data_IF_751090694375
#
_entry.id   IF_751090694375
#
_cell.length_a   1.000
_cell.length_b   1.000
_cell.length_c   1.000
_cell.angle_alpha   90.00
_cell.angle_beta   90.00
_cell.angle_gamma   90.00
#
_symmetry.space_group_name_H-M   'P 1'
#
loop_
_entity.id
_entity.type
_entity.pdbx_description
1 polymer ?
#
# COMPACT_ATOMS: atom_id res chain seq x y z
N UNK A 1 15.49 -8.53 19.25
CA UNK A 1 14.79 -7.57 20.18
C UNK A 1 13.83 -7.20 19.85
N UNK A 2 13.17 -7.69 19.05
CA UNK A 2 11.36 -7.18 18.64
C UNK A 2 10.70 -7.85 19.43
N UNK A 3 10.75 -9.03 20.54
CA UNK A 3 9.69 -9.37 21.22
C UNK A 3 9.04 -8.54 22.87
N UNK A 4 9.73 -7.39 23.15
CA UNK A 4 9.03 -6.51 23.91
C UNK A 4 8.64 -5.39 23.59
N UNK A 5 7.75 -5.41 22.60
CA UNK A 5 6.75 -4.49 21.93
C UNK A 5 5.37 -4.56 21.69
N UNK A 6 5.15 -5.97 21.56
CA UNK A 6 3.93 -7.10 21.72
C UNK A 6 3.11 -7.63 22.11
N UNK A 7 2.40 -6.13 22.95
CA UNK A 7 1.53 -5.91 24.34
C UNK A 7 0.16 -6.45 23.33
N UNK A 8 -0.12 -7.69 23.14
CA UNK A 8 -1.97 -8.04 22.68
C UNK A 8 -2.13 -8.16 21.31
N UNK A 9 -1.16 -8.63 20.56
CA UNK A 9 -1.51 -8.63 19.23
C UNK A 9 -2.07 -10.39 18.96
N UNK A 10 -3.16 -10.17 18.46
CA UNK A 10 -3.59 -11.08 17.93
C UNK A 10 -2.62 -11.98 17.35
N UNK A 11 -3.14 -13.63 16.75
CA UNK A 11 -1.66 -14.54 16.00
C UNK A 11 -1.83 -14.48 14.51
N UNK A 12 -3.16 -13.71 14.10
CA UNK A 12 -3.61 -13.11 12.69
C UNK A 12 -2.52 -12.16 12.39
N UNK A 13 -2.83 -11.11 13.24
CA UNK A 13 -2.25 -9.97 13.05
C UNK A 13 -0.74 -10.04 13.41
N UNK A 14 0.02 -11.33 14.28
CA UNK A 14 1.50 -11.10 13.97
C UNK A 14 1.72 -11.57 12.71
N UNK A 15 1.58 -12.54 12.07
CA UNK A 15 2.15 -12.93 10.94
C UNK A 15 1.62 -11.94 9.55
N UNK A 16 0.60 -11.09 9.74
CA UNK A 16 0.58 -10.40 9.15
C UNK A 16 1.72 -8.80 9.35
N UNK A 17 1.62 -8.85 10.68
CA UNK A 17 2.83 -8.00 10.91
C UNK A 17 3.96 -7.83 10.51
N UNK A 18 4.00 -9.65 10.76
CA UNK A 18 5.33 -10.03 10.27
C UNK A 18 5.91 -9.82 8.45
N UNK A 19 4.88 -10.04 7.87
CA UNK A 19 4.54 -9.94 6.28
C UNK A 19 5.00 -8.58 5.80
N UNK A 20 4.37 -8.00 6.28
CA UNK A 20 4.42 -6.28 6.25
C UNK A 20 5.66 -5.61 6.59
N UNK A 21 6.30 -6.28 7.67
CA UNK A 21 7.59 -5.81 8.44
C UNK A 21 8.95 -5.77 7.40
N UNK A 22 8.96 -6.98 6.53
CA UNK A 22 9.89 -6.88 5.27
C UNK A 22 10.77 -7.02 5.75
N UNK A 23 11.60 -7.16 6.70
CA UNK A 23 12.82 -6.82 6.96
C UNK A 23 13.25 -5.55 8.03
N UNK A 24 12.37 -4.50 7.29
CA UNK A 24 12.55 -3.30 8.08
C UNK A 24 12.02 -3.23 9.85
N UNK A 25 13.02 -2.66 10.48
CA UNK A 25 12.41 -2.79 12.10
C UNK A 25 11.42 -1.09 11.81
N UNK A 26 11.94 -0.12 10.90
CA UNK A 26 11.36 0.73 11.31
C UNK A 26 10.01 1.08 10.03
N UNK A 27 9.47 0.38 9.15
CA UNK A 27 8.60 -0.09 8.82
C UNK A 27 7.22 -0.56 9.98
N UNK A 28 8.03 -1.95 10.41
CA UNK A 28 7.38 -2.51 11.26
C UNK A 28 6.78 -1.65 12.74
N UNK A 29 7.80 -0.99 13.04
CA UNK A 29 7.19 0.17 14.02
C UNK A 29 6.12 0.99 14.00
N UNK A 30 6.05 1.57 12.41
CA UNK A 30 4.97 2.25 12.19
C UNK A 30 3.76 1.67 12.19
N UNK A 31 3.85 -0.21 11.90
CA UNK A 31 2.87 -0.96 11.67
C UNK A 31 1.81 -1.33 13.33
N UNK A 32 3.04 -1.49 13.96
CA UNK A 32 3.02 -1.80 15.34
C UNK A 32 1.79 -1.14 16.10
N UNK A 33 2.06 0.68 15.77
CA UNK A 33 0.85 1.24 16.12
C UNK A 33 -0.44 0.92 16.08
N UNK A 34 -1.49 1.27 16.53
CA UNK A 34 -3.23 1.41 16.81
C UNK A 34 -3.12 1.74 14.98
N UNK A 35 -3.81 0.76 14.36
CA UNK A 35 -4.56 1.51 13.17
C UNK A 35 -3.69 0.85 11.84
N UNK A 36 -2.16 0.29 11.83
CA UNK A 36 -1.49 0.35 10.87
C UNK A 36 -1.91 -0.83 10.32
N UNK A 37 -2.24 -2.17 10.47
CA UNK A 37 -3.08 -2.71 9.87
C UNK A 37 -4.59 -2.40 9.05
N UNK A 38 -5.32 -2.07 10.57
CA UNK A 38 -6.56 -1.28 9.41
C UNK A 38 -6.28 -0.30 8.56
N UNK A 39 -5.29 0.48 8.58
CA UNK A 39 -5.13 1.11 7.35
C UNK A 39 -4.35 0.18 6.14
N UNK A 40 -3.81 -0.87 6.30
CA UNK A 40 -3.37 -1.43 4.97
C UNK A 40 -5.01 -2.63 4.38
N UNK A 41 -5.39 -2.39 5.66
CA UNK A 41 -6.65 -3.37 5.29
C UNK A 41 -7.74 -2.35 3.98
N UNK A 42 -7.55 -1.25 4.78
CA UNK A 42 -8.67 -0.18 3.78
C UNK A 42 -7.98 -0.09 2.67
N UNK A 43 -6.69 0.21 2.58
CA UNK A 43 -6.08 0.38 1.21
C UNK A 43 -6.31 -0.74 0.30
N UNK A 44 -6.39 -1.94 0.73
CA UNK A 44 -6.92 -3.18 -0.08
C UNK A 44 -7.77 -3.57 -0.34
N UNK A 45 -8.67 -2.80 0.54
CA UNK A 45 -10.15 -2.69 0.01
C UNK A 45 -10.52 -1.63 -0.98
N UNK A 46 -9.71 -0.84 -0.67
CA UNK A 46 -10.04 0.28 -1.97
C UNK A 46 -9.29 0.02 -2.97
N UNK A 47 -8.31 -0.45 -3.28
CA UNK A 47 -7.29 -0.70 -4.39
C UNK A 47 -8.22 -2.48 -5.20
N UNK A 48 -8.79 -3.18 -4.16
CA UNK A 48 -9.60 -4.08 -5.06
C UNK A 48 -10.51 -3.90 -5.82
N UNK A 49 -11.25 -2.36 -5.71
CA UNK A 49 -12.54 -1.80 -6.68
C UNK A 49 -11.33 -1.69 -8.55
N UNK A 50 -10.40 -1.79 -8.38
CA UNK A 50 -9.48 -1.27 -9.56
C UNK A 50 -10.26 -2.43 -10.42
N UNK A 51 -10.16 -1.84 -11.94
CA UNK A 51 -9.84 -0.64 -12.67
C UNK A 51 -11.12 0.46 -12.58
N UNK A 52 -12.51 0.39 -11.85
CA UNK A 52 -13.40 1.17 -11.47
C UNK A 52 -13.28 1.42 -9.90
N UNK A 53 -12.42 2.00 -9.93
CA UNK A 53 -11.77 2.83 -8.65
C UNK A 53 -12.94 3.78 -8.17
N UNK A 54 -13.36 3.19 -6.95
CA UNK A 54 -14.31 3.86 -6.21
C UNK A 54 -13.64 5.08 -5.34
N UNK A 55 -14.26 6.17 -5.88
CA UNK A 55 -13.51 7.39 -5.39
C UNK A 55 -14.21 7.35 -4.47
N UNK A 56 -15.14 7.72 -3.96
CA UNK A 56 -15.73 7.76 -2.67
C UNK A 56 -14.45 7.09 -1.58
N UNK A 57 -14.05 5.81 -1.30
CA UNK A 57 -13.33 5.06 -0.91
C UNK A 57 -11.82 5.78 -0.79
N UNK A 58 -11.75 6.09 -2.01
CA UNK A 58 -9.99 6.45 -2.28
C UNK A 58 -9.62 7.60 -1.44
N UNK A 59 -11.31 8.87 -1.37
CA UNK A 59 -11.31 10.16 -1.00
C UNK A 59 -11.04 10.25 0.51
N UNK A 60 -11.71 9.15 1.24
CA UNK A 60 -11.75 8.57 2.44
C UNK A 60 -10.10 7.94 3.05
N UNK A 61 -9.72 7.58 2.36
CA UNK A 61 -8.83 7.22 2.22
C UNK A 61 -7.00 8.46 2.02
N UNK A 62 -7.53 9.32 1.09
CA UNK A 62 -6.48 10.46 1.05
C UNK A 62 -7.00 10.98 2.50
N UNK A 63 -8.07 11.55 2.91
CA UNK A 63 -8.31 12.70 3.67
C UNK A 63 -7.46 12.34 4.92
N UNK A 64 -7.38 10.84 5.03
CA UNK A 64 -6.67 10.46 6.30
C UNK A 64 -5.10 11.00 6.76
N UNK A 65 -4.63 10.78 5.27
CA UNK A 65 -3.16 11.55 5.49
C UNK A 65 -3.31 13.37 5.75
N UNK A 66 -4.27 13.59 5.28
CA UNK A 66 -4.34 14.97 5.49
C UNK A 66 -4.74 15.91 6.56
N UNK A 67 -5.07 15.12 7.74
CA UNK A 67 -5.52 15.85 8.87
C UNK A 67 -4.75 16.66 9.48
N UNK A 68 -5.42 17.75 10.01
CA UNK A 68 -4.31 18.45 11.20
C UNK A 68 -3.56 18.07 11.91
N UNK A 69 -1.95 17.48 11.61
CA UNK A 69 -0.74 16.71 12.65
C UNK A 69 -0.83 15.17 11.91
N UNK A 70 -1.44 15.38 10.98
CA UNK A 70 -1.05 14.01 10.56
C UNK A 70 -0.06 13.31 9.57
N UNK A 71 0.54 14.07 9.71
CA UNK A 71 2.61 13.88 8.95
C UNK A 71 3.01 12.92 8.91
N UNK A 72 2.50 12.19 9.87
CA UNK A 72 3.08 10.77 10.29
C UNK A 72 1.97 9.78 9.45
N UNK A 73 0.90 10.11 9.58
CA UNK A 73 -0.36 9.18 9.23
C UNK A 73 0.10 9.16 7.58
N UNK A 74 0.26 10.22 6.85
CA UNK A 74 0.42 10.80 5.49
C UNK A 74 1.57 9.68 5.12
N UNK A 75 2.98 9.45 5.82
CA UNK A 75 4.40 9.17 6.06
C UNK A 75 3.48 7.44 5.95
N UNK A 76 2.77 7.26 6.85
CA UNK A 76 2.30 5.62 6.75
C UNK A 76 1.27 5.24 5.44
N UNK A 77 0.47 5.71 4.89
CA UNK A 77 0.17 5.76 3.87
C UNK A 77 0.98 5.51 2.49
N UNK A 78 1.68 6.98 2.79
CA UNK A 78 2.52 6.46 1.08
C UNK A 78 3.52 4.87 1.74
N UNK A 79 3.80 4.50 2.40
CA UNK A 79 4.81 3.49 2.83
C UNK A 79 4.12 2.59 2.40
N UNK A 80 2.53 2.12 3.16
CA UNK A 80 2.35 1.11 2.91
C UNK A 80 1.60 1.07 1.23
N UNK A 81 1.42 2.04 0.42
CA UNK A 81 1.21 2.33 -0.82
C UNK A 81 2.73 1.55 -1.13
N UNK A 82 3.63 2.01 -1.31
CA UNK A 82 4.71 1.37 -1.57
C UNK A 82 5.39 -0.06 -1.49
N UNK A 83 4.70 -0.52 0.03
CA UNK A 83 4.59 -1.62 0.27
C UNK A 83 4.18 -2.70 -0.61
N UNK A 84 2.82 -1.98 -0.74
CA UNK A 84 1.63 -3.40 -1.77
C UNK A 84 2.21 -3.24 -3.17
N UNK A 85 2.53 -2.18 -3.37
CA UNK A 85 3.11 -2.07 -5.05
C UNK A 85 4.62 -3.01 -5.24
N UNK A 86 5.41 -3.22 -3.82
CA UNK A 86 6.63 -4.22 -4.07
C UNK A 86 6.22 -5.72 -3.93
N UNK A 87 5.26 -5.75 -2.95
CA UNK A 87 4.83 -7.17 -2.84
C UNK A 87 4.13 -7.93 -3.97
N UNK A 88 3.24 -6.66 -4.78
CA UNK A 88 2.47 -6.81 -6.10
C UNK A 88 3.43 -7.38 -7.19
N UNK A 89 4.44 -6.53 -7.43
CA UNK A 89 5.67 -6.68 -8.39
C UNK A 89 6.41 -7.97 -7.92
N UNK A 90 6.61 -8.23 -6.64
CA UNK A 90 7.54 -9.55 -6.54
C UNK A 90 6.28 -10.76 -6.80
N UNK A 91 5.20 -10.75 -6.34
CA UNK A 91 4.34 -11.62 -6.51
C UNK A 91 4.07 -12.31 -8.05
N UNK A 92 3.83 -11.12 -8.85
CA UNK A 92 3.55 -11.04 -10.53
C UNK A 92 5.30 -11.96 -11.06
N UNK A 93 6.63 -11.18 -10.54
CA UNK A 93 7.68 -12.00 -11.03
C UNK A 93 7.79 -13.27 -10.57
N UNK A 94 7.25 -13.91 -9.40
CA UNK A 94 7.51 -15.26 -9.34
C UNK A 94 6.16 -16.25 -9.85
N UNK A 95 4.96 -15.20 -10.03
CA UNK A 95 4.37 -16.10 -10.29
C UNK A 95 3.54 -17.12 -9.20
N UNK A 96 3.93 -16.14 -7.84
CA UNK A 96 3.51 -16.84 -6.27
C UNK A 96 2.73 -15.97 -5.41
N UNK A 97 1.44 -15.99 -4.96
CA UNK A 97 0.91 -15.18 -4.45
C UNK A 97 1.68 -14.91 -2.75
N UNK A 98 2.23 -14.12 -2.06
CA UNK A 98 2.82 -14.46 -0.78
C UNK A 98 1.55 -14.40 0.04
N UNK A 99 1.89 -14.52 1.27
CA UNK A 99 0.99 -15.04 2.74
C UNK A 99 -0.11 -13.42 2.76
N UNK A 100 -1.10 -13.34 2.66
CA UNK A 100 -2.33 -12.86 3.10
C UNK A 100 -1.64 -11.70 4.61
N UNK A 101 -1.39 -10.43 4.40
CA UNK A 101 -1.03 -10.01 5.38
C UNK A 101 -2.87 -8.72 5.22
N UNK A 102 -3.61 -8.91 4.45
CA UNK A 102 -4.90 -8.57 4.68
C UNK A 102 -5.78 -9.28 3.67
N UNK A 103 -6.89 -9.57 4.01
CA UNK A 103 -8.55 -10.38 3.40
C UNK A 103 -8.28 -9.86 1.98
N UNK A 104 -8.40 -10.84 1.21
CA UNK A 104 -8.11 -10.41 -0.18
C UNK A 104 -7.02 -10.05 -1.02
N UNK A 105 -6.17 -9.72 -0.22
CA UNK A 105 -4.77 -9.33 -0.92
C UNK A 105 -4.49 -10.09 -2.38
N UNK A 106 -4.01 -11.62 -1.47
CA UNK A 106 -3.66 -12.44 -2.93
C UNK A 106 -4.68 -12.49 -4.48
N UNK A 107 -5.45 -12.45 -3.42
CA UNK A 107 -6.68 -12.50 -5.14
C UNK A 107 -6.73 -11.09 -5.91
N UNK A 108 -6.23 -10.30 -5.18
CA UNK A 108 -5.84 -8.43 -5.90
C UNK A 108 -4.80 -8.55 -6.65
N UNK A 109 -3.58 -9.14 -5.88
CA UNK A 109 -2.39 -9.16 -6.72
C UNK A 109 -2.38 -10.44 -7.59
N UNK A 110 -2.84 -11.31 -7.67
CA UNK A 110 -2.88 -12.38 -8.68
C UNK A 110 -3.73 -11.31 -10.19
N UNK A 111 -4.67 -11.08 -9.96
CA UNK A 111 -5.71 -10.30 -10.81
C UNK A 111 -4.95 -8.94 -11.22
N UNK A 112 -3.92 -8.27 -10.61
CA UNK A 112 -3.16 -6.79 -11.23
C UNK A 112 -1.96 -7.45 -11.84
N UNK A 113 -0.72 -8.15 -10.96
CA UNK A 113 0.15 -9.07 -11.92
C UNK A 113 0.14 -10.31 -12.14
N UNK A 114 -0.66 -10.72 -13.16
CA UNK A 114 -0.52 -11.86 -13.75
C UNK A 114 0.62 -12.66 -14.44
N UNK A 115 1.43 -11.94 -14.55
CA UNK A 115 2.75 -12.19 -15.73
C UNK A 115 4.22 -11.10 -14.62
N UNK A 116 5.04 -11.51 -15.52
CA UNK A 116 6.34 -10.80 -14.61
C UNK A 116 6.39 -10.03 -15.52
N UNK A 117 5.71 -9.43 -16.73
CA UNK A 117 5.27 -8.21 -17.72
C UNK A 117 4.45 -6.80 -17.13
N UNK A 118 3.71 -7.59 -16.53
CA UNK A 118 2.95 -6.81 -15.34
C UNK A 118 3.48 -6.19 -14.30
N UNK A 119 3.68 -7.07 -13.63
CA UNK A 119 4.91 -6.79 -12.53
C UNK A 119 6.49 -5.89 -12.62
N UNK A 120 6.69 -5.70 -14.28
CA UNK A 120 8.20 -5.04 -13.69
C UNK A 120 7.25 -3.54 -13.77
N UNK A 121 5.83 -3.17 -14.63
CA UNK A 121 4.87 -2.03 -14.68
C UNK A 121 4.84 -1.86 -13.26
N UNK A 122 4.27 -2.20 -12.74
CA UNK A 122 3.82 -1.94 -11.15
C UNK A 122 5.55 -1.70 -10.43
N UNK A 123 6.30 -2.29 -10.42
CA UNK A 123 7.90 -2.11 -10.07
C UNK A 123 8.39 -0.48 -10.36
N UNK A 124 8.35 -0.07 -11.91
CA UNK A 124 8.33 0.81 -12.14
C UNK A 124 7.42 2.20 -11.73
N UNK A 125 5.98 1.86 -11.61
CA UNK A 125 5.25 2.80 -11.14
C UNK A 125 5.99 3.38 -9.21
N UNK A 126 5.66 2.07 -8.44
CA UNK A 126 6.70 2.00 -7.21
C UNK A 126 7.60 2.87 -7.19
N UNK A 127 8.40 3.28 -8.05
CA UNK A 127 9.65 3.78 -7.79
C UNK A 127 9.05 5.45 -8.52
N UNK A 128 8.32 5.95 -9.32
CA UNK A 128 7.82 6.93 -9.44
C UNK A 128 6.88 7.31 -8.31
N UNK A 129 6.11 6.48 -7.98
CA UNK A 129 5.29 7.06 -6.86
C UNK A 129 6.11 7.68 -5.73
N UNK A 130 7.19 6.56 -5.39
CA UNK A 130 7.86 7.15 -3.90
C UNK A 130 8.74 8.39 -4.27
N UNK A 131 9.13 8.67 -5.59
CA UNK A 131 9.87 9.93 -5.81
C UNK A 131 9.37 10.86 -5.75
N UNK A 132 7.88 10.79 -6.22
CA UNK A 132 6.64 11.91 -6.28
C UNK A 132 6.19 12.44 -4.79
N UNK A 133 5.80 11.35 -3.94
CA UNK A 133 5.76 11.60 -2.55
C UNK A 133 6.84 12.36 -1.87
N UNK A 134 8.24 12.35 -2.09
CA UNK A 134 9.47 12.43 -1.14
C UNK A 134 9.02 14.19 -1.90
N UNK A 135 9.43 14.57 -3.09
CA UNK A 135 9.33 15.45 -3.65
C UNK A 135 8.44 16.95 -2.98
N UNK A 136 6.66 15.68 -2.99
CA UNK A 136 5.46 17.04 -3.14
C UNK A 136 5.98 17.24 -1.48
N UNK A 137 6.36 16.14 -0.61
CA UNK A 137 6.62 16.76 0.64
C UNK A 137 7.62 17.82 0.83
N UNK A 138 8.64 18.06 0.29
CA UNK A 138 9.41 18.76 0.09
C UNK A 138 9.21 20.05 -0.50
N UNK A 139 8.04 20.57 -1.38
CA UNK A 139 7.71 21.50 -1.75
C UNK A 139 6.23 22.15 -1.13
N UNK A 140 6.05 21.47 -0.42
CA UNK A 140 4.70 21.74 1.04
C UNK A 140 3.24 21.24 0.24
N UNK A 141 3.56 20.33 -0.93
CA UNK A 141 2.06 20.30 -1.23
C UNK A 141 0.98 19.69 -0.37
N UNK A 142 -0.14 19.80 -1.20
CA UNK A 142 -1.46 19.37 -0.40
C UNK A 142 -1.46 17.75 -0.22
N UNK A 143 -1.19 17.41 0.84
CA UNK A 143 -1.15 15.66 1.28
C UNK A 143 -2.67 14.74 0.70
N UNK A 144 -3.28 15.07 0.75
CA UNK A 144 -4.66 14.46 0.73
C UNK A 144 -4.35 14.19 -1.03
N UNK A 145 -4.38 15.68 -1.89
CA UNK A 145 -4.15 15.54 -3.14
C UNK A 145 -3.38 14.65 -4.04
N UNK A 146 -1.51 14.99 -3.37
CA UNK A 146 -0.97 13.86 -3.65
C UNK A 146 -1.15 12.57 -3.16
N UNK A 147 -1.82 12.12 -2.35
CA UNK A 147 -2.33 10.52 -2.04
C UNK A 147 -3.19 10.12 -3.26
N UNK A 148 -4.93 11.09 -3.38
CA UNK A 148 -5.67 10.97 -4.56
C UNK A 148 -4.76 10.59 -5.90
N UNK A 149 -3.79 11.67 -6.32
CA UNK A 149 -3.29 11.92 -7.20
C UNK A 149 -2.55 10.04 -7.08
N UNK A 150 -1.49 9.65 -6.46
CA UNK A 150 -0.80 8.00 -5.90
C UNK A 150 -2.30 7.60 -6.47
N UNK A 151 -3.42 7.27 -6.12
CA UNK A 151 -4.69 6.29 -6.20
C UNK A 151 -5.14 6.39 -7.47
N UNK A 152 -5.19 7.44 -8.34
CA UNK A 152 -5.42 7.45 -9.38
C UNK A 152 -4.75 7.15 -10.98
N UNK A 153 -3.22 7.24 -10.30
CA UNK A 153 -2.19 6.58 -11.08
C UNK A 153 -2.13 5.32 -10.93
N UNK A 154 -2.68 4.69 -9.91
CA UNK A 154 -2.79 2.90 -9.43
C UNK A 154 -3.76 2.64 -10.49
N UNK A 155 -5.53 3.04 -10.61
CA UNK A 155 -6.06 3.16 -11.36
C UNK A 155 -5.92 3.06 -12.81
N UNK A 156 -5.36 4.02 -13.23
CA UNK A 156 -4.75 4.55 -14.59
C UNK A 156 -4.01 3.27 -15.31
N UNK A 157 -2.83 2.94 -14.43
CA UNK A 157 -2.12 1.22 -14.70
C UNK A 157 -2.74 0.18 -14.71
N UNK A 158 -3.43 -0.20 -13.87
CA UNK A 158 -4.65 -1.20 -13.83
C UNK A 158 -5.52 -1.18 -14.89
N UNK A 159 -6.28 -0.32 -15.44
CA UNK A 159 -6.85 0.13 -16.38
C UNK A 159 -6.14 -0.07 -17.73
N UNK A 160 -5.20 0.31 -17.92
CA UNK A 160 -4.07 -0.16 -18.93
C UNK A 160 -3.36 -1.45 -18.92
N UNK A 161 -3.58 -2.33 -18.28
CA UNK A 161 -3.71 -3.62 -17.93
C UNK A 161 -4.10 -4.85 -18.48
N UNK A 162 -5.75 -4.26 -17.75
CA UNK A 162 -6.87 -4.84 -17.92
C UNK A 162 -7.68 -4.90 -19.32
N UNK A 163 -6.75 -3.94 -19.93
CA UNK A 163 -7.61 -3.66 -21.91
C UNK A 163 -6.38 -5.07 -22.44
N UNK A 164 -4.95 -5.37 -22.22
CA UNK A 164 -4.19 -5.82 -22.71
C UNK A 164 -4.58 -7.64 -22.87
#
# INVERSE_FOLDING_TARGET
ALTQAGGNVAPEDRVALAELAGGSVGAAFGMIKPGGLELYTALIRTLSTLPRLDRPMALALADQGAKKGAEAQFGLIVSLIDLFLSRLARAGTLNMAPPEAARSEAALIERLAPNPQSARIWADLAQVLGNRARRGRAVNLDPAALLMDMVLKIDEVAGTLAQR
#
